data_IF_221365468258
#
_entry.id   IF_221365468258
#
_cell.length_a   1.000
_cell.length_b   1.000
_cell.length_c   1.000
_cell.angle_alpha   90.00
_cell.angle_beta   90.00
_cell.angle_gamma   90.00
#
_symmetry.space_group_name_H-M   'P 1'
#
loop_
_entity.id
_entity.type
_entity.pdbx_description
1 polymer ?
#
# COMPACT_ATOMS: atom_id res chain seq x y z
N UNK A 1 32.24 7.78 30.60
CA UNK A 1 32.05 7.68 29.11
C UNK A 1 31.55 8.71 28.32
N UNK A 2 32.13 9.22 26.90
CA UNK A 2 31.69 10.86 27.04
C UNK A 2 30.36 10.38 26.03
N UNK A 3 29.28 11.03 25.94
CA UNK A 3 27.87 10.46 25.13
C UNK A 3 28.22 10.98 24.09
N UNK A 4 28.89 12.18 23.44
CA UNK A 4 29.68 12.34 22.54
C UNK A 4 30.30 11.58 21.32
N UNK A 5 30.99 10.87 21.97
CA UNK A 5 31.32 9.62 21.60
C UNK A 5 30.91 8.39 20.84
N UNK A 6 30.03 8.32 21.78
CA UNK A 6 28.48 7.32 21.01
C UNK A 6 28.05 7.72 19.86
N UNK A 7 27.43 8.81 19.50
CA UNK A 7 26.57 9.37 19.08
C UNK A 7 26.92 9.00 17.86
N UNK A 8 28.76 9.78 17.72
CA UNK A 8 29.25 9.94 16.30
C UNK A 8 29.96 8.31 15.46
N UNK A 9 29.92 7.66 16.70
CA UNK A 9 29.82 5.97 16.17
C UNK A 9 28.78 5.48 15.34
N UNK A 10 27.90 5.37 15.80
CA UNK A 10 26.42 4.80 15.19
C UNK A 10 25.54 6.17 13.99
N UNK A 11 26.33 7.08 13.97
CA UNK A 11 25.79 8.32 12.93
C UNK A 11 25.13 7.72 11.41
N UNK A 12 26.08 6.52 11.45
CA UNK A 12 25.96 6.05 9.69
C UNK A 12 24.91 5.48 9.53
N UNK A 13 24.17 4.56 10.80
CA UNK A 13 22.80 4.17 10.79
C UNK A 13 21.53 5.45 10.09
N UNK A 14 21.88 6.42 10.71
CA UNK A 14 20.33 7.48 10.08
C UNK A 14 20.75 7.20 8.67
N UNK A 15 21.51 7.05 7.55
CA UNK A 15 21.05 6.77 6.54
C UNK A 15 21.00 5.55 5.80
N UNK A 16 20.37 4.63 6.84
CA UNK A 16 19.52 3.38 6.46
C UNK A 16 18.06 3.64 6.45
N UNK A 17 17.59 2.69 5.57
CA UNK A 17 15.93 2.98 5.32
C UNK A 17 15.32 2.10 6.52
N UNK A 18 15.80 1.16 7.09
CA UNK A 18 15.19 0.44 8.17
C UNK A 18 15.30 1.28 9.39
N UNK A 19 14.51 0.63 10.37
CA UNK A 19 14.62 1.18 11.54
C UNK A 19 15.95 0.33 12.33
N UNK A 20 16.30 1.38 13.48
CA UNK A 20 17.73 0.85 13.80
C UNK A 20 17.56 1.26 15.01
N UNK A 21 17.83 0.11 15.98
CA UNK A 21 18.05 0.97 17.34
C UNK A 21 19.17 -0.27 17.87
N UNK A 22 20.23 0.46 19.15
CA UNK A 22 21.50 0.36 19.12
C UNK A 22 21.09 -0.37 20.67
N UNK A 23 21.61 -0.87 21.36
CA UNK A 23 20.72 -1.41 23.33
C UNK A 23 22.26 -1.70 23.91
N UNK A 24 22.58 -1.16 25.23
CA UNK A 24 23.71 -1.59 25.62
C UNK A 24 23.00 -3.40 26.35
N UNK A 25 24.06 -3.54 27.53
CA UNK A 25 23.92 -5.56 27.88
C UNK A 25 22.34 -5.24 28.69
N UNK A 26 22.00 -3.82 29.24
CA UNK A 26 20.85 -4.24 29.92
C UNK A 26 19.28 -3.80 29.23
N UNK A 27 19.72 -3.81 27.39
CA UNK A 27 18.61 -3.66 26.70
C UNK A 27 18.37 -1.82 27.20
N UNK A 28 18.88 -0.62 27.31
CA UNK A 28 18.40 0.49 27.06
C UNK A 28 19.12 0.96 25.99
N UNK A 29 18.76 1.84 25.43
CA UNK A 29 18.82 2.30 24.12
C UNK A 29 19.78 3.45 24.22
N UNK A 30 20.70 3.13 23.62
CA UNK A 30 22.24 3.90 22.92
C UNK A 30 21.96 4.72 22.38
N UNK A 31 21.58 4.24 21.05
CA UNK A 31 21.20 5.31 19.43
C UNK A 31 19.98 4.27 19.16
N UNK A 32 19.45 5.60 18.74
CA UNK A 32 18.32 5.04 17.76
C UNK A 32 18.56 6.09 16.37
N UNK A 33 18.23 5.44 15.14
CA UNK A 33 18.12 6.46 13.74
C UNK A 33 16.79 6.87 13.35
N UNK A 34 16.72 7.94 12.83
CA UNK A 34 15.77 8.81 12.57
C UNK A 34 14.39 8.27 12.24
N UNK A 35 14.48 6.82 11.12
CA UNK A 35 13.32 5.87 10.82
C UNK A 35 12.58 5.10 12.18
N UNK A 36 13.65 5.03 13.32
CA UNK A 36 13.05 4.27 14.16
C UNK A 36 12.45 5.52 14.87
N UNK A 37 12.80 6.44 15.39
CA UNK A 37 12.01 8.17 15.77
C UNK A 37 10.81 8.21 15.02
N UNK A 38 10.80 7.96 13.53
CA UNK A 38 9.39 8.23 12.85
C UNK A 38 8.46 7.54 12.87
N UNK A 39 9.61 6.36 13.02
CA UNK A 39 7.91 4.99 13.13
C UNK A 39 7.22 4.96 14.26
N UNK A 40 8.61 4.96 15.54
CA UNK A 40 7.18 5.17 16.50
C UNK A 40 6.57 6.18 17.38
N UNK A 41 7.10 7.22 16.85
CA UNK A 41 6.29 8.51 16.80
C UNK A 41 7.37 9.59 17.99
N UNK A 42 8.12 8.64 18.57
CA UNK A 42 9.05 9.86 19.66
C UNK A 42 10.29 10.21 19.38
N UNK A 43 10.55 11.23 19.81
CA UNK A 43 11.87 11.79 19.63
C UNK A 43 13.51 11.10 19.95
N UNK A 44 14.45 11.11 19.31
CA UNK A 44 15.41 10.40 20.12
C UNK A 44 15.65 10.49 21.39
N UNK A 45 15.90 11.80 21.94
CA UNK A 45 15.95 12.08 23.21
C UNK A 45 15.05 11.38 24.06
N UNK A 46 13.57 11.07 24.05
CA UNK A 46 13.20 10.08 24.65
C UNK A 46 13.44 8.88 25.00
N UNK A 47 13.92 8.09 23.90
CA UNK A 47 14.12 6.96 23.04
C UNK A 47 15.43 6.56 24.02
N UNK A 48 16.44 7.17 23.93
CA UNK A 48 17.93 6.67 24.20
C UNK A 48 17.18 7.28 25.70
N UNK A 49 18.31 5.57 26.38
CA UNK A 49 17.93 5.74 28.10
C UNK A 49 16.93 5.05 28.36
N UNK A 50 15.82 4.94 27.29
CA UNK A 50 14.84 4.24 27.90
C UNK A 50 14.68 2.29 27.66
N UNK A 51 13.83 1.30 28.03
CA UNK A 51 13.97 0.00 27.59
C UNK A 51 13.51 0.14 26.20
N UNK A 52 14.21 -0.31 25.49
CA UNK A 52 13.86 -1.28 23.62
C UNK A 52 12.69 -1.73 23.82
N UNK A 53 12.68 -2.77 24.46
CA UNK A 53 11.12 -3.59 24.77
C UNK A 53 9.97 -3.03 24.96
N UNK A 54 9.94 -1.78 25.85
CA UNK A 54 8.50 -0.59 25.98
C UNK A 54 8.33 -0.27 24.48
N UNK A 55 8.82 -0.41 23.49
CA UNK A 55 8.33 0.13 22.01
C UNK A 55 7.38 -1.34 21.51
N UNK A 56 7.78 -2.56 22.01
CA UNK A 56 7.39 -3.66 21.50
C UNK A 56 5.84 -3.88 21.96
N UNK A 57 4.49 -4.25 20.89
CA UNK A 57 3.36 -4.84 21.27
C UNK A 57 3.91 -6.07 22.36
N UNK A 58 4.21 -6.91 21.88
CA UNK A 58 5.53 -8.14 23.27
C UNK A 58 6.57 -8.15 23.48
N UNK A 59 7.40 -8.02 24.52
CA UNK A 59 8.29 -7.74 24.76
C UNK A 59 9.01 -9.09 24.73
N UNK A 60 8.70 -9.94 25.21
CA UNK A 60 9.19 -11.54 25.68
C UNK A 60 10.01 -12.45 24.49
N UNK A 61 9.93 -11.64 23.17
CA UNK A 61 10.64 -12.57 21.88
C UNK A 61 11.86 -11.57 22.22
N UNK A 62 12.12 -9.87 21.80
CA UNK A 62 12.74 -9.52 22.42
C UNK A 62 14.20 -9.95 23.43
N UNK A 63 13.36 -9.99 24.89
CA UNK A 63 14.27 -10.22 26.26
C UNK A 63 14.59 -11.40 25.85
N UNK A 64 14.22 -12.53 25.34
CA UNK A 64 14.72 -13.66 25.24
C UNK A 64 15.94 -13.61 23.77
N UNK A 65 16.12 -12.87 23.28
CA UNK A 65 16.90 -12.73 22.22
C UNK A 65 18.26 -11.71 22.42
N UNK A 66 17.86 -11.15 23.59
CA UNK A 66 19.10 -10.30 24.36
C UNK A 66 19.90 -11.37 24.86
N UNK A 67 18.75 -12.20 26.15
CA UNK A 67 19.67 -13.20 27.06
C UNK A 67 20.39 -14.19 26.04
N UNK A 68 19.56 -14.57 24.90
CA UNK A 68 20.26 -15.62 24.41
C UNK A 68 21.99 -15.55 23.56
N UNK A 69 21.64 -13.96 23.18
CA UNK A 69 22.81 -13.26 22.59
C UNK A 69 23.95 -13.19 23.61
N UNK A 70 23.91 -12.92 25.08
CA UNK A 70 25.03 -12.78 25.97
C UNK A 70 25.45 -13.72 26.37
N UNK A 71 24.35 -15.11 25.91
CA UNK A 71 24.74 -16.72 26.73
C UNK A 71 25.97 -16.82 25.25
N UNK A 72 26.09 -16.44 24.16
CA UNK A 72 26.84 -16.53 22.99
C UNK A 72 25.87 -17.91 22.26
N UNK A 73 24.80 -17.97 22.50
CA UNK A 73 24.25 -18.96 22.13
C UNK A 73 24.04 -19.07 20.52
N UNK A 74 23.93 -17.70 20.04
CA UNK A 74 23.36 -17.53 18.38
C UNK A 74 24.43 -16.10 18.04
N UNK A 75 24.80 -15.48 16.93
CA UNK A 75 25.40 -14.92 16.37
C UNK A 75 24.66 -14.07 15.68
N UNK A 76 23.78 -14.56 15.05
CA UNK A 76 22.02 -13.50 14.51
C UNK A 76 20.89 -14.19 14.98
N UNK A 77 20.24 -12.98 15.49
CA UNK A 77 18.37 -13.93 15.63
C UNK A 77 17.48 -13.16 14.77
N UNK A 78 16.37 -13.95 14.14
CA UNK A 78 15.33 -13.56 13.50
C UNK A 78 14.19 -13.86 13.88
N UNK A 79 12.94 -12.76 14.11
CA UNK A 79 11.69 -13.25 14.74
C UNK A 79 11.23 -11.88 14.05
N UNK A 80 9.63 -12.28 14.36
CA UNK A 80 8.43 -11.36 13.42
C UNK A 80 8.12 -10.35 14.87
N UNK A 81 7.58 -8.82 15.08
CA UNK A 81 6.83 -8.94 16.54
C UNK A 81 6.78 -7.27 15.53
N UNK A 82 5.52 -6.58 16.33
CA UNK A 82 4.88 -5.71 16.57
C UNK A 82 5.06 -4.83 17.08
N UNK A 83 5.92 -3.38 16.26
CA UNK A 83 6.33 -1.65 17.07
C UNK A 83 4.72 -1.38 17.51
N UNK A 84 4.91 -0.77 19.04
CA UNK A 84 4.00 0.23 19.37
C UNK A 84 4.20 1.76 18.57
N UNK A 85 3.11 2.31 17.88
CA UNK A 85 3.36 3.81 17.55
C UNK A 85 2.42 4.84 18.24
N UNK A 86 2.62 5.94 18.93
CA UNK A 86 1.98 7.03 19.29
C UNK A 86 0.72 7.24 18.52
N UNK A 87 -0.49 6.97 18.65
CA UNK A 87 -1.93 7.26 18.69
C UNK A 87 -2.11 6.32 16.87
N UNK A 88 -1.43 5.48 16.72
CA UNK A 88 -1.38 4.41 15.36
C UNK A 88 -1.32 3.00 15.90
N UNK A 89 -2.00 2.12 14.73
CA UNK A 89 -1.69 0.68 14.41
C UNK A 89 -0.46 0.25 14.81
N UNK A 90 -0.26 -0.89 16.02
CA UNK A 90 1.20 -1.27 15.50
C UNK A 90 1.56 -1.69 14.27
N UNK A 91 2.91 -1.39 13.76
CA UNK A 91 3.73 -1.64 12.80
C UNK A 91 4.27 -3.76 13.10
N UNK A 92 3.75 -4.17 12.07
CA UNK A 92 4.66 -5.48 11.54
C UNK A 92 6.09 -5.58 11.74
N UNK A 93 7.00 -5.91 11.68
CA UNK A 93 8.45 -5.96 11.56
C UNK A 93 9.23 -7.12 11.62
N UNK A 94 9.70 -7.45 10.46
CA UNK A 94 10.93 -8.38 10.85
C UNK A 94 11.85 -7.87 11.85
N UNK A 95 12.46 -8.54 12.94
CA UNK A 95 13.30 -7.74 13.54
C UNK A 95 14.70 -8.89 13.76
N UNK A 96 15.90 -8.30 13.11
CA UNK A 96 16.98 -8.99 13.13
C UNK A 96 17.78 -8.58 14.64
N UNK A 97 18.19 -9.01 14.99
CA UNK A 97 19.34 -8.99 16.67
C UNK A 97 20.93 -9.93 16.04
N UNK A 98 21.55 -8.47 16.31
CA UNK A 98 22.89 -8.96 16.05
C UNK A 98 24.00 -8.31 16.61
N UNK A 99 25.11 -8.88 17.75
CA UNK A 99 25.97 -8.52 18.50
C UNK A 99 26.83 -8.10 17.74
N UNK A 100 27.52 -6.70 18.69
CA UNK A 100 28.39 -5.83 18.15
C UNK A 100 29.81 -7.28 18.43
N UNK A 101 31.03 -7.31 17.56
CA UNK A 101 32.11 -7.79 18.23
C UNK A 101 32.90 -7.19 19.07
N UNK A 102 33.55 -7.46 19.97
CA UNK A 102 34.53 -6.95 20.86
C UNK A 102 33.76 -5.47 21.69
N UNK A 103 32.23 -5.35 21.63
CA UNK A 103 31.45 -4.58 22.32
C UNK A 103 30.02 -5.81 23.06
N UNK A 104 29.81 -4.84 23.79
CA UNK A 104 28.94 -5.09 24.79
C UNK A 104 27.52 -5.01 24.22
N UNK A 105 27.68 -4.06 23.30
CA UNK A 105 26.20 -3.70 22.78
C UNK A 105 25.57 -4.10 21.60
N UNK A 106 24.04 -4.27 21.33
CA UNK A 106 23.20 -5.45 20.55
C UNK A 106 22.77 -4.60 19.39
N UNK A 107 22.82 -4.49 18.30
CA UNK A 107 22.11 -3.79 17.33
C UNK A 107 20.92 -4.43 16.60
N UNK A 108 19.93 -3.32 16.74
CA UNK A 108 18.16 -4.44 16.70
C UNK A 108 17.83 -3.46 15.41
N UNK A 109 17.94 -4.56 14.21
CA UNK A 109 17.27 -3.98 12.90
C UNK A 109 15.93 -4.49 12.61
N UNK A 110 15.04 -3.67 12.00
CA UNK A 110 13.48 -3.34 12.42
C UNK A 110 13.42 -3.73 10.85
N UNK A 111 12.68 -4.28 10.05
CA UNK A 111 12.40 -4.05 8.80
C UNK A 111 11.01 -4.15 8.60
N UNK A 112 10.02 -3.22 8.06
CA UNK A 112 8.70 -3.32 7.67
C UNK A 112 8.31 -4.29 7.09
N UNK A 113 7.18 -5.15 7.33
CA UNK A 113 6.70 -5.80 7.03
C UNK A 113 5.07 -4.59 5.62
N UNK A 114 5.99 -4.75 4.05
CA UNK A 114 4.99 -3.53 3.85
C UNK A 114 3.87 -4.30 2.63
N UNK A 115 3.35 -5.34 3.25
CA UNK A 115 2.46 -6.44 2.58
C UNK A 115 0.62 -5.81 2.97
N UNK A 116 0.45 -4.93 3.91
CA UNK A 116 -0.86 -4.60 4.03
C UNK A 116 -1.30 -3.54 2.89
N UNK A 117 -0.79 -2.58 2.99
CA UNK A 117 -0.52 -0.91 2.30
C UNK A 117 -0.69 -1.30 1.03
N UNK A 118 0.10 -2.38 0.45
CA UNK A 118 -0.11 -2.60 -1.39
C UNK A 118 -1.36 -3.51 -1.48
N UNK A 119 -1.65 -4.51 -0.51
CA UNK A 119 -2.86 -5.21 -0.72
C UNK A 119 -3.60 -4.29 -0.62
N UNK A 120 -4.68 -3.35 0.32
CA UNK A 120 -5.70 -2.67 0.41
C UNK A 120 -5.49 -1.73 -0.99
N UNK A 121 -4.46 -1.32 -1.38
CA UNK A 121 -4.90 -0.37 -2.46
C UNK A 121 -5.06 -1.20 -3.54
N UNK A 122 -4.89 -2.48 -4.30
CA UNK A 122 -4.97 -3.45 -5.13
C UNK A 122 -6.22 -3.95 -4.87
N UNK A 123 -6.83 -4.60 -3.81
CA UNK A 123 -8.16 -5.07 -3.46
C UNK A 123 -9.17 -3.45 -4.22
N UNK A 124 -8.84 -2.28 -3.28
CA UNK A 124 -9.78 -1.17 -3.93
C UNK A 124 -10.04 -0.68 -5.02
N UNK A 125 -8.37 -0.99 -5.80
CA UNK A 125 -8.19 -0.64 -7.23
C UNK A 125 -9.02 -1.90 -7.97
N UNK A 126 -9.75 -2.89 -7.80
CA UNK A 126 -10.26 -4.00 -8.22
C UNK A 126 -11.43 -3.79 -8.26
N UNK A 127 -12.11 -3.48 -7.13
CA UNK A 127 -13.32 -3.31 -6.76
C UNK A 127 -14.12 -1.90 -7.67
N UNK A 128 -13.02 -1.18 -7.74
CA UNK A 128 -13.37 0.28 -8.32
C UNK A 128 -13.63 -0.09 -10.12
N UNK A 129 -12.85 -1.10 -10.15
CA UNK A 129 -12.30 -1.10 -11.91
C UNK A 129 -13.38 -2.23 -11.90
N UNK A 130 -14.29 -3.03 -10.67
CA UNK A 130 -15.51 -4.07 -10.91
C UNK A 130 -16.64 -2.93 -11.48
N UNK A 131 -16.80 -2.13 -10.19
CA UNK A 131 -18.02 -1.31 -10.08
C UNK A 131 -17.88 -0.23 -11.22
N UNK A 132 -16.76 0.30 -11.76
CA UNK A 132 -17.27 1.15 -13.37
C UNK A 132 -16.83 0.24 -14.21
N UNK A 133 -16.94 -1.23 -14.34
CA UNK A 133 -17.43 -1.84 -15.51
C UNK A 133 -18.72 -2.09 -15.79
N UNK A 134 -19.16 -2.71 -14.25
CA UNK A 134 -20.95 -2.38 -14.28
C UNK A 134 -21.52 -1.67 -14.35
N UNK A 135 -21.20 -0.62 -14.09
CA UNK A 135 -22.04 0.63 -14.39
C UNK A 135 -21.48 0.92 -16.43
N UNK A 136 -20.82 0.79 -16.57
CA UNK A 136 -20.82 1.14 -17.92
C UNK A 136 -21.51 0.29 -18.87
N UNK A 137 -21.36 -0.95 -18.60
CA UNK A 137 -22.36 -1.87 -19.07
C UNK A 137 -24.00 -1.25 -18.97
N UNK A 138 -24.33 -1.16 -17.67
CA UNK A 138 -25.73 -0.42 -17.20
C UNK A 138 -26.03 0.70 -18.45
N UNK A 139 -24.98 1.75 -18.58
CA UNK A 139 -25.43 2.78 -19.05
C UNK A 139 -25.31 2.75 -20.42
N UNK A 140 -24.46 1.17 -21.13
CA UNK A 140 -24.24 1.56 -22.56
C UNK A 140 -25.54 0.43 -23.02
N UNK A 141 -26.90 0.09 -22.19
CA UNK A 141 -27.75 -0.41 -21.80
C UNK A 141 -29.11 0.85 -22.22
N UNK A 142 -28.81 1.25 -21.49
CA UNK A 142 -29.38 2.37 -21.15
C UNK A 142 -29.75 3.15 -22.79
N UNK A 143 -28.44 3.59 -23.33
CA UNK A 143 -28.25 4.17 -24.47
C UNK A 143 -28.58 3.39 -25.55
N UNK A 144 -28.71 2.14 -25.57
CA UNK A 144 -29.28 1.45 -26.86
C UNK A 144 -30.21 1.45 -27.22
N UNK A 145 -31.29 1.40 -26.05
CA UNK A 145 -32.77 1.21 -25.88
C UNK A 145 -33.58 2.82 -26.56
N UNK A 146 -33.43 3.89 -26.55
CA UNK A 146 -33.76 5.27 -27.22
C UNK A 146 -32.96 4.61 -28.92
N UNK A 147 -31.40 4.68 -28.81
CA UNK A 147 -31.25 4.47 -30.16
C UNK A 147 -32.26 3.44 -31.43
N UNK A 148 -32.33 2.07 -30.59
CA UNK A 148 -33.24 1.34 -31.38
C UNK A 148 -34.37 1.97 -31.52
N UNK A 149 -34.98 2.33 -30.71
CA UNK A 149 -36.49 3.13 -30.79
C UNK A 149 -36.47 4.46 -31.53
N UNK A 150 -35.30 5.17 -31.72
CA UNK A 150 -34.85 6.15 -32.99
C UNK A 150 -35.10 5.83 -34.29
N UNK A 151 -34.16 4.31 -34.22
CA UNK A 151 -34.27 3.84 -35.66
C UNK A 151 -35.70 3.27 -36.10
N UNK A 152 -36.32 2.09 -35.26
CA UNK A 152 -37.70 1.65 -35.38
C UNK A 152 -38.52 2.88 -35.66
N UNK A 153 -38.47 4.10 -35.41
CA UNK A 153 -39.42 5.11 -35.63
C UNK A 153 -39.04 5.66 -37.18
N UNK A 154 -37.75 5.75 -37.24
CA UNK A 154 -37.18 6.22 -38.47
C UNK A 154 -37.97 5.35 -39.81
N UNK A 155 -37.78 3.67 -39.51
CA UNK A 155 -38.06 2.77 -40.19
C UNK A 155 -39.71 2.74 -40.77
N UNK A 156 -40.45 3.20 -39.33
CA UNK A 156 -41.91 3.01 -39.51
C UNK A 156 -42.28 4.32 -40.76
N UNK A 157 -41.55 5.42 -40.66
CA UNK A 157 -41.94 6.70 -41.16
C UNK A 157 -41.22 6.26 -42.41
N UNK A 158 -40.42 5.72 -42.99
CA UNK A 158 -39.98 5.33 -44.21
C UNK A 158 -40.47 4.82 -45.01
N UNK A 159 -42.03 3.62 -44.46
CA UNK A 159 -42.37 2.99 -45.03
C UNK A 159 -43.76 3.83 -45.31
N UNK A 160 -44.38 5.20 -44.87
CA UNK A 160 -45.12 5.68 -45.15
C UNK A 160 -44.81 6.78 -45.63
N UNK A 161 -43.55 7.61 -46.24
CA UNK A 161 -43.20 8.77 -47.35
C UNK A 161 -43.21 8.02 -48.55
N UNK A 162 -43.71 8.92 -49.36
CA UNK A 162 -43.76 8.80 -50.97
C UNK A 162 -42.97 9.57 -51.44
N UNK A 163 -42.23 10.74 -50.99
CA UNK A 163 -41.46 11.54 -51.19
C UNK A 163 -39.52 11.45 -50.97
N UNK A 164 -38.81 11.42 -52.33
CA UNK A 164 -37.73 11.00 -52.47
C UNK A 164 -36.79 11.26 -51.69
N UNK A 165 -37.13 12.96 -51.21
CA UNK A 165 -36.26 14.49 -50.49
C UNK A 165 -36.66 13.67 -48.73
N UNK A 166 -37.60 13.08 -47.99
CA UNK A 166 -37.95 12.86 -47.25
C UNK A 166 -37.74 11.32 -47.18
N UNK A 167 -37.38 10.45 -48.08
CA UNK A 167 -36.39 9.46 -47.89
C UNK A 167 -35.18 9.47 -47.47
N UNK A 168 -34.62 10.46 -47.68
CA UNK A 168 -32.84 10.42 -47.79
C UNK A 168 -32.81 10.90 -46.31
N UNK A 169 -33.59 11.98 -45.46
CA UNK A 169 -33.55 12.20 -44.31
C UNK A 169 -33.57 10.97 -43.14
N UNK A 170 -34.72 10.45 -43.64
CA UNK A 170 -35.01 8.96 -42.54
C UNK A 170 -33.47 7.66 -42.80
N UNK A 171 -32.53 8.03 -43.53
CA UNK A 171 -32.24 6.75 -44.38
C UNK A 171 -30.81 7.16 -43.20
N UNK A 172 -30.70 9.00 -43.29
CA UNK A 172 -29.28 9.71 -42.35
C UNK A 172 -29.55 9.07 -40.98
N UNK A 173 -30.94 9.32 -40.53
CA UNK A 173 -31.42 8.86 -38.84
C UNK A 173 -31.31 7.60 -38.85
N UNK A 174 -31.28 6.58 -39.24
CA UNK A 174 -30.96 5.09 -39.43
C UNK A 174 -29.65 4.75 -39.06
N UNK A 175 -29.00 5.33 -39.91
CA UNK A 175 -27.22 5.22 -40.02
C UNK A 175 -26.55 5.90 -39.07
N UNK A 176 -27.45 7.08 -38.29
CA UNK A 176 -26.59 7.70 -37.38
C UNK A 176 -27.00 6.67 -35.98
N UNK A 177 -28.12 6.28 -35.68
CA UNK A 177 -28.13 5.88 -34.85
C UNK A 177 -27.65 4.12 -35.12
N UNK A 178 -27.44 3.65 -35.90
CA UNK A 178 -26.12 2.49 -36.07
C UNK A 178 -25.07 2.91 -36.06
N UNK A 179 -24.39 3.89 -36.16
CA UNK A 179 -23.17 4.39 -35.80
C UNK A 179 -22.90 4.82 -34.63
N UNK A 180 -23.87 5.44 -33.54
CA UNK A 180 -23.46 5.57 -32.07
C UNK A 180 -24.03 3.83 -31.47
N UNK A 181 -24.71 3.47 -32.16
CA UNK A 181 -24.34 1.63 -31.44
C UNK A 181 -23.49 0.93 -31.83
N UNK A 182 -22.48 1.53 -32.40
CA UNK A 182 -21.25 0.80 -32.94
C UNK A 182 -20.39 1.00 -32.12
N UNK A 183 -20.47 2.61 -31.67
CA UNK A 183 -19.57 3.53 -31.00
C UNK A 183 -19.56 2.82 -28.87
N UNK A 184 -20.83 2.45 -28.97
CA UNK A 184 -21.05 2.14 -27.45
C UNK A 184 -20.73 0.31 -27.04
N UNK A 185 -20.94 -0.28 -28.68
CA UNK A 185 -20.53 -1.44 -28.48
C UNK A 185 -18.73 -1.53 -28.59
N UNK A 186 -18.26 -0.77 -28.82
CA UNK A 186 -16.68 -0.39 -28.68
C UNK A 186 -16.45 0.52 -27.55
N UNK A 187 -17.42 0.60 -26.75
CA UNK A 187 -16.99 0.85 -25.37
C UNK A 187 -16.80 -0.06 -24.30
N UNK A 188 -17.56 -0.92 -24.51
CA UNK A 188 -17.76 -2.30 -24.28
C UNK A 188 -16.98 -2.98 -23.96
N UNK A 189 -16.45 -3.23 -25.83
CA UNK A 189 -15.73 -4.41 -26.02
C UNK A 189 -14.10 -4.14 -24.98
N UNK A 190 -13.52 -5.21 -24.36
CA UNK A 190 -12.10 -5.32 -23.07
C UNK A 190 -11.33 -4.60 -24.29
N UNK A 191 -10.59 -3.84 -23.75
CA UNK A 191 -9.18 -2.79 -24.21
C UNK A 191 -8.34 -4.15 -24.48
N UNK A 192 -8.50 -4.93 -25.66
CA UNK A 192 -6.56 -5.87 -24.98
C UNK A 192 -5.69 -5.08 -25.78
N UNK A 193 -4.84 -4.95 -24.39
CA UNK A 193 -3.34 -4.48 -24.58
C UNK A 193 -2.59 -6.02 -25.47
#
# INVERSE_FOLDING_TARGET
MDERSTESRFQAFDLLASLVGVVDAQGKVVFSNAVFEDAVGVSRRAIVGSTLADYFSDPQPLLAALRGVHENAFSALRYDAALRRSGQEAMLVHVIVTLCVDSTEVIIEMVPQEQQVRQDREERLAEQARTNKELIRNLAHEIKNPLGGIRGAAQLLELEIGSTELLEYTQVIIHEADRLQTLVDRLLAPHRR
#
